data_IF_797122402061
#
_entry.id   IF_797122402061
#
_cell.length_a   1.000
_cell.length_b   1.000
_cell.length_c   1.000
_cell.angle_alpha   90.00
_cell.angle_beta   90.00
_cell.angle_gamma   90.00
#
_symmetry.space_group_name_H-M   'P 1'
#
loop_
_entity.id
_entity.type
_entity.pdbx_description
1 polymer ?
#
# COMPACT_ATOMS: atom_id res chain seq x y z
N UNK A 1 69.55 -29.90 -5.05
CA UNK A 1 68.70 -29.92 -4.14
C UNK A 1 67.35 -28.89 -4.74
N UNK A 2 66.32 -29.70 -4.86
CA UNK A 2 65.39 -28.85 -5.51
C UNK A 2 64.73 -27.86 -4.09
N UNK A 3 64.08 -27.11 -4.30
CA UNK A 3 63.20 -26.15 -2.92
C UNK A 3 62.15 -27.08 -2.78
N UNK A 4 61.07 -27.02 -1.92
CA UNK A 4 59.41 -27.41 -1.89
C UNK A 4 58.74 -26.52 -2.44
N UNK A 5 58.02 -26.66 -2.88
CA UNK A 5 56.86 -25.57 -3.09
C UNK A 5 55.84 -25.86 -1.76
N UNK A 6 55.21 -24.79 -1.17
CA UNK A 6 54.77 -24.22 -0.22
C UNK A 6 52.88 -24.86 -1.24
N UNK A 7 52.38 -25.50 -0.54
CA UNK A 7 50.97 -26.09 -0.43
C UNK A 7 49.98 -24.52 -0.52
N UNK A 8 49.22 -24.06 -1.17
CA UNK A 8 48.60 -23.60 -0.58
C UNK A 8 47.54 -24.32 -0.07
N UNK A 9 46.66 -24.07 1.27
CA UNK A 9 45.84 -24.32 1.44
C UNK A 9 44.81 -23.26 1.06
N UNK A 10 43.23 -24.06 0.52
CA UNK A 10 42.26 -23.19 0.23
C UNK A 10 41.41 -23.42 1.37
N UNK A 11 41.44 -21.89 1.91
CA UNK A 11 40.20 -22.08 2.38
C UNK A 11 38.69 -22.02 2.27
N UNK A 12 37.89 -23.07 2.27
CA UNK A 12 36.76 -22.79 2.02
C UNK A 12 35.68 -21.88 2.91
N UNK A 13 35.56 -21.11 2.32
CA UNK A 13 34.31 -20.43 2.40
C UNK A 13 33.04 -20.29 2.79
N UNK A 14 32.76 -21.44 4.38
CA UNK A 14 31.41 -22.03 4.33
C UNK A 14 30.52 -20.54 4.06
N UNK A 15 29.65 -20.23 2.92
CA UNK A 15 28.74 -19.57 3.26
C UNK A 15 27.23 -19.80 3.82
N UNK A 16 27.72 -19.92 5.18
CA UNK A 16 26.55 -19.57 5.90
C UNK A 16 26.42 -18.25 6.11
N UNK A 17 25.35 -17.59 5.33
CA UNK A 17 24.69 -16.16 5.24
C UNK A 17 23.50 -17.03 5.27
N UNK A 18 22.54 -16.36 6.51
CA UNK A 18 21.28 -16.74 6.66
C UNK A 18 20.31 -16.66 5.17
N UNK A 19 19.44 -17.44 4.92
CA UNK A 19 19.08 -17.24 3.55
C UNK A 19 17.96 -15.99 3.48
N UNK A 20 17.86 -14.50 3.23
CA UNK A 20 16.85 -13.82 3.11
C UNK A 20 15.41 -14.34 3.57
N UNK A 21 14.65 -13.79 4.53
CA UNK A 21 13.54 -14.46 5.20
C UNK A 21 12.98 -13.93 3.77
N UNK A 22 12.05 -15.11 3.41
CA UNK A 22 10.94 -14.74 2.48
C UNK A 22 10.18 -13.43 2.88
N UNK A 23 10.36 -12.96 1.69
CA UNK A 23 9.56 -11.51 1.87
C UNK A 23 8.31 -11.83 1.88
N UNK A 24 7.34 -10.98 2.63
CA UNK A 24 5.98 -11.48 2.96
C UNK A 24 5.35 -11.21 1.23
N UNK A 25 4.41 -11.69 0.71
CA UNK A 25 4.05 -11.59 -0.58
C UNK A 25 3.57 -10.26 -0.47
N UNK A 26 3.78 -9.32 -1.55
CA UNK A 26 3.22 -7.98 -1.17
C UNK A 26 1.41 -8.17 -1.76
N UNK A 27 1.04 -7.22 -0.70
CA UNK A 27 -0.38 -7.23 -0.97
C UNK A 27 -1.12 -5.53 -0.92
N UNK A 28 -1.43 -5.31 -1.86
CA UNK A 28 -2.28 -4.09 -2.36
C UNK A 28 -3.74 -4.21 -2.30
N UNK A 29 -4.16 -3.27 -1.32
CA UNK A 29 -5.48 -2.87 -1.57
C UNK A 29 -6.23 -1.99 -2.11
N UNK A 30 -7.44 -2.82 -2.50
CA UNK A 30 -8.26 -1.84 -3.41
C UNK A 30 -9.67 -1.29 -2.85
N UNK A 31 -10.42 -0.34 -2.96
CA UNK A 31 -11.79 -0.15 -3.41
C UNK A 31 -12.42 -0.60 -4.05
N UNK A 32 -13.22 -1.66 -3.85
CA UNK A 32 -14.12 -2.31 -4.72
C UNK A 32 -15.75 -1.51 -5.43
N UNK A 33 -15.77 -1.35 -4.29
CA UNK A 33 -17.23 -0.69 -4.01
C UNK A 33 -17.33 0.24 -2.89
N UNK A 34 -18.33 1.76 -3.03
CA UNK A 34 -18.31 2.69 -1.77
C UNK A 34 -20.04 3.65 -1.86
N UNK A 35 -21.05 2.18 -2.42
CA UNK A 35 -22.21 2.62 -2.57
C UNK A 35 -22.52 3.83 -3.11
N UNK A 36 -21.78 4.30 -4.11
CA UNK A 36 -22.56 5.54 -4.63
C UNK A 36 -22.72 4.73 -5.92
N UNK A 37 -22.90 5.78 -7.08
CA UNK A 37 -23.34 5.33 -8.44
C UNK A 37 -22.03 4.81 -9.25
N UNK A 38 -22.62 3.95 -10.06
CA UNK A 38 -21.65 3.95 -10.89
C UNK A 38 -21.86 4.09 -12.55
N UNK A 39 -20.55 4.11 -13.58
CA UNK A 39 -21.53 4.34 -14.62
C UNK A 39 -22.35 3.78 -15.55
N UNK A 40 -23.23 3.02 -14.79
CA UNK A 40 -24.08 2.17 -15.78
C UNK A 40 -25.35 2.89 -15.00
N UNK A 41 -25.21 3.96 -13.57
CA UNK A 41 -26.31 4.19 -12.92
C UNK A 41 -26.86 3.06 -11.40
N UNK A 42 -25.76 1.67 -11.37
CA UNK A 42 -25.87 0.68 -10.54
C UNK A 42 -25.59 1.52 -9.63
N UNK A 43 -26.49 1.00 -8.43
CA UNK A 43 -26.05 1.70 -6.63
C UNK A 43 -26.23 0.59 -5.92
N UNK A 44 -24.40 -0.15 -5.41
CA UNK A 44 -24.86 -1.60 -4.75
C UNK A 44 -24.44 -0.89 -3.31
N UNK A 45 -25.45 -1.75 -2.28
CA UNK A 45 -25.12 -1.39 -1.08
C UNK A 45 -23.61 -2.05 0.12
N UNK A 46 -23.18 -1.42 0.53
CA UNK A 46 -21.93 -1.57 1.03
C UNK A 46 -22.57 -3.02 1.85
N UNK A 47 -23.03 -3.22 2.48
CA UNK A 47 -23.41 -3.57 3.77
C UNK A 47 -24.65 -5.13 2.98
N UNK A 48 -24.82 -5.01 1.77
CA UNK A 48 -25.37 -6.09 1.08
C UNK A 48 -24.53 -7.23 0.50
N UNK A 49 -23.21 -6.69 0.88
CA UNK A 49 -22.59 -7.63 0.06
C UNK A 49 -22.58 -9.16 0.64
N UNK A 50 -22.73 -10.02 0.10
CA UNK A 50 -22.11 -11.61 0.39
C UNK A 50 -21.35 -12.34 -0.36
N UNK A 51 -20.06 -12.26 0.87
CA UNK A 51 -18.57 -12.62 0.50
C UNK A 51 -18.39 -13.85 1.06
N UNK A 52 -18.85 -14.71 1.57
CA UNK A 52 -18.66 -16.26 1.70
C UNK A 52 -17.53 -16.85 1.14
N UNK A 53 -18.53 -16.83 -0.38
CA UNK A 53 -18.38 -17.62 -1.36
C UNK A 53 -17.35 -17.10 -2.13
N UNK A 54 -16.82 -15.88 -2.85
CA UNK A 54 -16.10 -15.41 -3.00
C UNK A 54 -14.56 -15.82 -2.02
N UNK A 55 -14.78 -15.87 -0.76
CA UNK A 55 -13.87 -15.58 0.02
C UNK A 55 -12.79 -17.31 -0.21
N UNK A 56 -13.98 -18.10 -0.34
CA UNK A 56 -14.02 -20.05 0.15
C UNK A 56 -13.17 -20.21 -1.67
N UNK A 57 -13.04 -19.03 -2.46
CA UNK A 57 -12.16 -19.42 -3.79
C UNK A 57 -12.27 -17.99 -4.15
N UNK A 58 -10.92 -17.24 -3.58
CA UNK A 58 -10.91 -16.07 -4.12
C UNK A 58 -9.94 -15.62 -5.37
N UNK A 59 -10.85 -16.28 -6.28
CA UNK A 59 -9.90 -15.97 -7.90
C UNK A 59 -9.62 -14.43 -7.67
N UNK A 60 -8.40 -13.98 -8.66
CA UNK A 60 -8.38 -12.39 -9.32
C UNK A 60 -8.24 -12.70 -10.65
N UNK A 61 -9.00 -11.83 -11.56
CA UNK A 61 -8.52 -11.98 -13.02
C UNK A 61 -7.72 -10.52 -13.17
N UNK A 62 -7.99 -10.64 -14.56
CA UNK A 62 -7.62 -9.90 -15.10
C UNK A 62 -8.78 -9.43 -16.62
N UNK A 63 -9.46 -8.00 -16.64
CA UNK A 63 -10.72 -7.51 -17.20
C UNK A 63 -11.39 -8.19 -17.72
N UNK A 64 -12.32 -8.89 -16.46
CA UNK A 64 -13.10 -9.88 -16.43
C UNK A 64 -12.47 -11.09 -17.38
N UNK A 65 -12.13 -11.47 -17.97
CA UNK A 65 -11.40 -12.56 -18.48
C UNK A 65 -11.13 -13.91 -17.93
N UNK A 66 -12.49 -14.60 -17.93
CA UNK A 66 -12.41 -15.73 -17.16
C UNK A 66 -12.01 -17.08 -18.02
N UNK A 67 -12.06 -17.25 -19.39
CA UNK A 67 -11.74 -18.06 -21.05
C UNK A 67 -13.11 -18.42 -21.22
N UNK A 68 -14.10 -17.63 -20.55
CA UNK A 68 -15.32 -18.26 -21.13
C UNK A 68 -15.20 -17.36 -22.71
N UNK A 69 -16.15 -17.75 -23.74
CA UNK A 69 -16.65 -17.45 -24.97
C UNK A 69 -18.05 -16.06 -24.66
N UNK A 70 -17.72 -16.12 -23.01
CA UNK A 70 -18.39 -14.86 -22.96
C UNK A 70 -18.85 -13.25 -23.27
N UNK A 71 -19.12 -12.56 -22.71
CA UNK A 71 -19.43 -11.16 -22.56
C UNK A 71 -18.15 -10.86 -22.47
N UNK A 72 -17.10 -10.97 -21.65
CA UNK A 72 -16.36 -10.39 -21.07
C UNK A 72 -14.64 -11.60 -21.00
N UNK A 73 -15.10 -13.01 -21.88
CA UNK A 73 -14.33 -13.55 -21.63
C UNK A 73 -13.44 -13.56 -23.07
N UNK A 74 -12.19 -13.72 -23.03
CA UNK A 74 -11.69 -14.15 -24.62
C UNK A 74 -11.96 -15.43 -25.56
N UNK A 75 -12.54 -16.71 -24.94
CA UNK A 75 -12.50 -17.78 -25.49
C UNK A 75 -11.22 -18.78 -25.38
N UNK A 76 -10.64 -17.84 -24.83
CA UNK A 76 -9.27 -18.25 -24.52
C UNK A 76 -9.07 -19.81 -23.82
N UNK A 77 -8.68 -20.62 -23.73
CA UNK A 77 -8.77 -22.03 -22.91
C UNK A 77 -7.40 -21.84 -21.95
N UNK A 78 -6.65 -20.72 -21.89
CA UNK A 78 -5.34 -21.12 -20.92
C UNK A 78 -5.27 -19.81 -20.10
N UNK A 79 -6.58 -19.26 -19.97
CA UNK A 79 -6.65 -17.69 -19.26
C UNK A 79 -7.02 -18.43 -17.77
N UNK A 80 -6.04 -18.20 -16.93
CA UNK A 80 -5.99 -18.48 -15.15
C UNK A 80 -6.23 -17.03 -14.47
N UNK A 81 -6.45 -17.32 -13.19
CA UNK A 81 -6.47 -16.24 -12.23
C UNK A 81 -5.07 -15.84 -12.32
N UNK A 82 -4.94 -14.55 -12.10
CA UNK A 82 -3.49 -13.86 -12.25
C UNK A 82 -3.37 -14.16 -10.81
N UNK A 83 -3.86 -14.01 -9.66
CA UNK A 83 -3.85 -13.99 -8.21
C UNK A 83 -5.04 -14.22 -7.40
N UNK A 84 -4.67 -14.57 -6.16
CA UNK A 84 -5.82 -14.37 -5.00
C UNK A 84 -6.19 -13.33 -4.35
N UNK A 85 -7.41 -13.03 -3.92
CA UNK A 85 -7.86 -11.82 -3.22
C UNK A 85 -8.37 -12.26 -1.97
N UNK A 86 -8.59 -11.15 -1.00
CA UNK A 86 -9.89 -11.36 0.06
C UNK A 86 -10.18 -9.96 0.28
N UNK A 87 -11.91 -10.28 0.39
CA UNK A 87 -12.60 -8.98 -0.06
C UNK A 87 -13.69 -8.88 2.10
N UNK A 88 -13.57 -7.93 2.11
CA UNK A 88 -13.94 -7.47 3.89
C UNK A 88 -14.79 -6.24 3.54
N UNK A 89 -15.74 -5.95 4.31
CA UNK A 89 -16.62 -4.70 4.47
C UNK A 89 -15.98 -3.87 5.70
N UNK A 90 -15.34 -2.52 5.25
CA UNK A 90 -15.11 -1.73 6.25
C UNK A 90 -15.14 -0.25 6.15
N UNK A 91 -16.29 0.20 7.09
CA UNK A 91 -16.47 1.57 7.06
C UNK A 91 -17.92 1.48 6.08
N UNK A 92 -17.65 2.10 5.01
CA UNK A 92 -18.99 3.04 3.73
C UNK A 92 -18.13 2.28 2.61
N UNK A 93 -16.52 1.22 2.79
CA UNK A 93 -16.37 0.54 1.39
C UNK A 93 -15.96 -0.71 1.40
N UNK A 94 -16.28 -2.04 0.38
CA UNK A 94 -16.03 -2.77 0.03
C UNK A 94 -14.48 -2.78 -0.02
N UNK A 95 -13.62 -3.70 0.35
CA UNK A 95 -12.17 -3.36 0.19
C UNK A 95 -11.68 -4.84 -0.25
N UNK A 96 -10.91 -4.82 -0.67
CA UNK A 96 -10.36 -5.92 -1.21
C UNK A 96 -8.81 -6.43 -0.99
N UNK A 97 -8.15 -7.07 -0.74
CA UNK A 97 -6.42 -7.05 -0.51
C UNK A 97 -6.32 -8.04 -1.81
N UNK A 98 -5.21 -7.68 -2.67
CA UNK A 98 -4.81 -8.94 -3.56
C UNK A 98 -3.39 -8.79 -3.62
N UNK A 99 -2.85 -10.35 -3.79
CA UNK A 99 -1.81 -11.01 -4.05
C UNK A 99 -1.93 -11.35 -4.92
N UNK A 100 -1.09 -11.33 -5.75
CA UNK A 100 -0.30 -11.70 -7.50
C UNK A 100 0.15 -13.09 -7.44
N UNK A 101 -0.30 -13.78 -8.33
CA UNK A 101 1.05 -15.03 -8.46
C UNK A 101 2.04 -14.69 -8.85
N UNK A 102 3.41 -14.78 -8.44
CA UNK A 102 4.53 -14.77 -8.46
C UNK A 102 4.93 -15.51 -9.34
N UNK A 103 4.34 -16.88 -9.89
CA UNK A 103 5.42 -17.87 -10.68
C UNK A 103 4.77 -17.73 -12.08
N UNK A 104 3.44 -16.91 -12.40
CA UNK A 104 2.96 -16.23 -13.67
C UNK A 104 3.79 -15.25 -14.22
N UNK A 105 4.08 -15.35 -15.33
CA UNK A 105 4.91 -14.22 -15.84
C UNK A 105 3.92 -12.84 -16.40
N UNK A 106 2.53 -13.36 -16.71
CA UNK A 106 1.52 -12.14 -16.94
C UNK A 106 0.83 -11.61 -15.89
N UNK A 107 0.59 -12.30 -14.81
CA UNK A 107 0.37 -11.74 -13.02
C UNK A 107 1.48 -10.86 -12.95
N UNK A 108 2.38 -11.08 -12.77
CA UNK A 108 3.62 -11.02 -12.58
C UNK A 108 3.76 -9.00 -13.46
N UNK A 109 3.46 -8.67 -14.34
CA UNK A 109 3.60 -7.83 -15.50
C UNK A 109 2.08 -6.78 -14.90
N UNK A 110 1.25 -7.59 -14.66
CA UNK A 110 0.18 -6.60 -13.74
C UNK A 110 0.23 -5.93 -12.37
N UNK A 111 0.80 -6.77 -11.85
CA UNK A 111 1.41 -6.55 -10.49
C UNK A 111 2.35 -5.12 -10.70
N UNK A 112 3.27 -5.18 -11.48
CA UNK A 112 4.55 -4.14 -11.87
C UNK A 112 3.43 -2.95 -12.16
N UNK A 113 2.57 -2.99 -13.10
CA UNK A 113 1.41 -2.11 -13.60
C UNK A 113 1.27 -1.61 -12.23
N UNK A 114 0.56 -2.33 -11.45
CA UNK A 114 0.14 -1.72 -10.42
C UNK A 114 0.49 -1.16 -9.12
N UNK A 115 1.99 -1.56 -8.99
CA UNK A 115 2.52 -1.03 -8.42
C UNK A 115 3.09 0.36 -8.80
N UNK A 116 3.14 0.51 -9.69
CA UNK A 116 3.68 1.97 -10.35
C UNK A 116 2.49 3.03 -10.75
N UNK A 117 1.11 2.46 -10.09
CA UNK A 117 0.33 3.12 -10.33
C UNK A 117 -0.34 3.29 -11.83
N UNK A 118 -0.09 2.78 -12.78
CA UNK A 118 -0.26 2.39 -13.93
C UNK A 118 -1.54 1.96 -13.97
N UNK A 119 -2.08 0.83 -13.61
CA UNK A 119 -3.37 -0.21 -13.96
C UNK A 119 -3.45 -0.06 -11.68
N UNK A 120 -4.52 0.92 -11.91
CA UNK A 120 -4.78 1.32 -10.38
C UNK A 120 -6.26 1.38 -10.03
N UNK A 121 -7.18 0.34 -10.85
CA UNK A 121 -8.23 -0.22 -10.57
C UNK A 121 -8.76 -1.21 -10.75
N UNK A 122 -9.68 -1.29 -9.66
CA UNK A 122 -10.26 -2.54 -10.13
C UNK A 122 -12.10 -2.79 -10.22
N UNK A 123 -12.50 -3.91 -10.45
CA UNK A 123 -14.15 -4.09 -10.67
C UNK A 123 -14.56 -5.50 -10.58
N UNK A 124 -16.13 -5.49 -10.18
CA UNK A 124 -16.97 -6.49 -9.45
C UNK A 124 -17.50 -7.37 -10.77
N UNK A 125 -17.54 -8.61 -10.39
CA UNK A 125 -18.46 -9.09 -10.74
C UNK A 125 -19.82 -10.04 -10.10
N UNK A 126 -20.92 -9.74 -9.95
CA UNK A 126 -21.48 -9.75 -8.61
C UNK A 126 -23.10 -10.38 -9.53
N UNK A 127 -23.54 -11.01 -8.23
CA UNK A 127 -25.40 -11.89 -8.63
C UNK A 127 -25.82 -10.63 -7.57
N UNK A 128 -27.14 -10.10 -8.30
CA UNK A 128 -28.36 -9.46 -8.03
C UNK A 128 -29.08 -10.29 -6.99
N UNK A 129 -29.27 -10.27 -5.61
CA UNK A 129 -30.84 -11.18 -5.03
C UNK A 129 -31.59 -10.40 -4.36
N UNK A 130 -31.28 -9.07 -4.21
CA UNK A 130 -32.25 -8.13 -3.54
C UNK A 130 -32.29 -6.60 -4.31
N UNK A 131 -32.88 -5.90 -5.69
CA UNK A 131 -32.61 -5.12 -6.05
C UNK A 131 -34.20 -4.30 -6.19
N UNK A 132 -33.94 -2.67 -6.80
CA UNK A 132 -34.67 -2.98 -7.70
C UNK A 132 -34.34 -1.16 -8.56
N UNK A 133 -35.57 -1.27 -9.73
CA UNK A 133 -35.09 0.25 -10.65
C UNK A 133 -34.84 1.43 -9.62
N UNK A 134 -34.15 2.18 -9.91
CA UNK A 134 -33.88 3.42 -9.38
C UNK A 134 -34.39 4.76 -10.69
N UNK A 135 -34.20 5.92 -10.16
CA UNK A 135 -34.75 7.26 -11.14
C UNK A 135 -33.81 7.24 -11.69
N UNK A 136 -32.46 6.35 -11.51
CA UNK A 136 -31.75 7.07 -13.00
C UNK A 136 -31.77 6.08 -14.19
N UNK A 137 -32.34 5.34 -14.39
CA UNK A 137 -32.33 4.15 -15.00
C UNK A 137 -31.31 2.51 -15.06
N UNK A 138 -30.81 2.61 -13.52
CA UNK A 138 -30.14 1.60 -13.24
C UNK A 138 -31.07 1.11 -12.07
N UNK A 139 -30.27 -0.14 -11.48
CA UNK A 139 -30.78 -0.85 -10.00
C UNK A 139 -30.14 -0.02 -8.80
N UNK A 140 -30.66 -0.09 -7.56
CA UNK A 140 -30.29 -0.08 -6.36
C UNK A 140 -30.53 -1.31 -5.47
N UNK A 141 -29.13 -2.22 -5.74
CA UNK A 141 -28.80 -3.09 -5.29
C UNK A 141 -29.11 -3.41 -3.50
N UNK A 142 -29.64 -3.90 -2.41
CA UNK A 142 -29.94 -3.92 -1.45
C UNK A 142 -28.82 -5.25 -0.77
N UNK A 143 -28.91 -6.35 -1.91
CA UNK A 143 -28.30 -7.50 -1.42
C UNK A 143 -27.59 -8.33 -2.88
N UNK A 144 -26.38 -8.85 -3.05
CA UNK A 144 -25.71 -9.13 -3.70
C UNK A 144 -24.72 -9.92 -3.84
N UNK A 145 -24.37 -11.07 -4.40
CA UNK A 145 -23.39 -12.07 -4.11
C UNK A 145 -22.06 -11.31 -4.88
N UNK A 146 -20.67 -11.73 -4.23
CA UNK A 146 -19.52 -11.52 -4.91
C UNK A 146 -19.02 -12.32 -5.49
N UNK A 147 -19.12 -12.71 -7.03
CA UNK A 147 -18.31 -13.64 -7.71
C UNK A 147 -16.74 -13.57 -8.38
N UNK A 148 -16.51 -12.64 -8.26
CA UNK A 148 -15.04 -12.31 -8.79
C UNK A 148 -14.76 -10.86 -8.85
N UNK A 149 -13.59 -10.96 -8.68
CA UNK A 149 -12.49 -9.25 -8.82
C UNK A 149 -11.64 -9.48 -9.98
N UNK A 150 -11.78 -7.86 -10.58
CA UNK A 150 -10.56 -8.12 -11.58
C UNK A 150 -9.99 -7.04 -11.83
N UNK A 151 -8.74 -7.09 -11.87
CA UNK A 151 -7.88 -5.83 -12.05
C UNK A 151 -8.32 -5.30 -13.38
N UNK A 152 -8.78 -4.35 -13.49
CA UNK A 152 -8.80 -3.79 -14.97
C UNK A 152 -8.41 -2.02 -15.85
N UNK A 153 -8.55 -1.82 -16.65
CA UNK A 153 -8.33 -0.66 -17.52
C UNK A 153 -9.07 0.37 -16.96
N UNK A 154 -10.42 0.03 -17.14
CA UNK A 154 -11.42 0.87 -16.97
C UNK A 154 -12.37 0.55 -15.78
N UNK A 155 -12.71 0.82 -14.97
CA UNK A 155 -13.45 -0.10 -13.92
C UNK A 155 -14.99 0.59 -14.27
N UNK A 156 -16.27 -0.01 -14.02
CA UNK A 156 -17.27 0.55 -13.70
C UNK A 156 -17.66 1.32 -12.67
N UNK A 157 -16.88 0.92 -11.65
CA UNK A 157 -17.37 2.16 -10.55
C UNK A 157 -16.02 2.82 -10.65
N UNK A 158 -16.55 4.17 -11.17
CA UNK A 158 -15.13 4.71 -11.07
C UNK A 158 -14.28 5.44 -9.85
N UNK A 159 -14.89 5.35 -9.11
CA UNK A 159 -13.83 4.92 -7.47
C UNK A 159 -13.62 3.42 -7.06
N UNK A 160 -14.01 3.00 -7.59
CA UNK A 160 -12.85 1.09 -7.09
C UNK A 160 -11.56 1.13 -7.68
N UNK A 161 -10.81 2.23 -7.19
CA UNK A 161 -9.27 2.50 -6.95
C UNK A 161 -8.40 1.90 -5.64
N UNK A 162 -7.22 1.93 -6.11
CA UNK A 162 -6.25 1.61 -4.95
C UNK A 162 -6.53 2.57 -4.07
N UNK A 163 -6.29 1.69 -2.61
CA UNK A 163 -6.49 2.93 -1.62
C UNK A 163 -4.79 2.90 -1.75
N UNK A 164 -4.36 3.97 -1.49
CA UNK A 164 -2.59 3.92 -1.29
C UNK A 164 -2.58 3.99 0.33
N UNK A 165 -1.69 3.12 1.02
CA UNK A 165 -1.71 2.69 1.81
C UNK A 165 -1.30 3.77 2.88
N UNK A 166 -1.88 3.83 3.95
CA UNK A 166 -1.13 4.79 4.96
C UNK A 166 0.40 4.26 5.17
N UNK A 167 0.30 2.93 4.72
CA UNK A 167 1.36 1.65 5.14
C UNK A 167 2.90 2.60 4.07
N UNK A 168 2.63 2.70 3.02
CA UNK A 168 3.65 3.28 2.30
C UNK A 168 4.01 4.72 3.07
N UNK A 169 2.90 5.75 3.06
CA UNK A 169 3.12 6.68 3.74
C UNK A 169 3.86 6.85 5.65
N UNK A 170 3.40 5.67 5.82
CA UNK A 170 4.08 5.44 7.41
C UNK A 170 5.70 4.71 7.07
N UNK A 171 5.78 3.80 6.04
CA UNK A 171 7.10 3.22 5.75
C UNK A 171 8.13 4.40 5.05
N UNK A 172 7.64 5.22 3.87
CA UNK A 172 8.50 6.31 3.86
C UNK A 172 8.91 7.11 4.57
N UNK A 173 7.43 7.96 5.34
CA UNK A 173 7.80 8.57 6.97
C UNK A 173 9.26 7.85 7.91
N UNK A 174 8.89 6.40 7.65
CA UNK A 174 9.66 6.01 9.01
C UNK A 174 11.33 5.52 8.57
N UNK A 175 11.35 5.43 7.16
CA UNK A 175 12.61 5.77 6.60
C UNK A 175 12.88 7.16 6.25
N UNK A 176 12.10 8.28 6.48
CA UNK A 176 12.84 8.95 6.48
C UNK A 176 13.17 9.61 7.88
N UNK A 177 12.70 9.74 8.49
CA UNK A 177 13.33 9.47 10.42
C UNK A 177 14.09 8.65 10.41
N UNK A 178 14.35 7.55 10.31
CA UNK A 178 15.47 6.84 10.66
C UNK A 178 17.00 7.26 9.45
N UNK A 179 16.55 8.20 8.44
CA UNK A 179 17.42 8.79 7.63
C UNK A 179 17.63 10.00 8.87
N UNK A 180 17.06 10.56 8.99
CA UNK A 180 17.30 12.02 10.12
C UNK A 180 18.37 11.85 11.22
N UNK A 181 17.38 10.49 12.05
CA UNK A 181 18.36 9.87 13.24
C UNK A 181 19.84 9.53 12.93
N UNK A 182 20.06 9.13 11.77
CA UNK A 182 21.12 8.80 11.51
C UNK A 182 22.04 9.78 11.17
N UNK A 183 21.20 10.56 10.37
CA UNK A 183 22.84 11.95 9.70
C UNK A 183 22.51 12.49 11.40
N UNK A 184 22.02 12.67 12.03
CA UNK A 184 21.64 13.53 13.46
C UNK A 184 23.08 12.82 14.86
N UNK A 185 22.78 11.60 14.51
CA UNK A 185 23.88 10.75 15.20
C UNK A 185 25.52 10.88 14.39
N UNK A 186 25.15 10.89 13.40
CA UNK A 186 27.08 11.24 12.98
C UNK A 186 27.36 12.42 13.13
N UNK A 187 26.46 13.41 12.82
CA UNK A 187 26.99 15.13 13.53
C UNK A 187 27.28 14.67 14.39
N UNK A 188 26.63 14.14 15.29
CA UNK A 188 26.70 14.29 17.12
C UNK A 188 28.46 13.39 17.18
N UNK A 189 28.61 12.42 16.23
CA UNK A 189 29.61 11.71 16.29
C UNK A 189 30.78 12.53 16.28
N UNK A 190 30.97 13.46 14.86
CA UNK A 190 31.59 14.47 14.45
C UNK A 190 31.97 14.84 15.24
N UNK A 191 30.97 16.35 16.45
CA UNK A 191 31.19 17.29 17.20
C UNK A 191 31.43 16.55 18.55
N UNK A 192 32.01 14.68 18.76
CA UNK A 192 32.66 14.63 19.91
C UNK A 192 33.62 15.09 19.80
N UNK A 193 34.67 15.50 19.36
CA UNK A 193 35.83 16.41 19.94
C UNK A 193 36.20 17.82 20.66
N UNK A 194 34.82 18.22 21.50
CA UNK A 194 34.24 19.11 21.75
C UNK A 194 33.47 19.16 22.70
N UNK A 195 33.06 19.64 24.10
CA UNK A 195 32.14 19.83 24.99
C UNK A 195 31.10 20.69 24.33
N UNK A 196 29.92 20.66 24.10
CA UNK A 196 29.40 21.98 23.77
C UNK A 196 29.80 23.27 24.72
N UNK A 197 29.74 24.03 24.47
CA UNK A 197 30.36 25.22 25.49
C UNK A 197 29.20 25.29 26.17
N UNK A 198 29.37 25.43 27.77
CA UNK A 198 28.24 25.29 28.74
C UNK A 198 27.29 26.92 28.32
N UNK A 199 26.51 27.09 28.27
CA UNK A 199 25.84 28.33 28.40
C UNK A 199 26.36 29.36 29.23
N UNK A 200 26.46 30.32 29.10
CA UNK A 200 26.96 31.01 30.25
C UNK A 200 26.00 31.94 31.10
N UNK A 201 25.33 31.09 32.22
CA UNK A 201 23.77 31.41 33.06
C UNK A 201 23.87 32.50 32.69
N UNK A 202 24.77 33.56 33.54
CA UNK A 202 25.00 34.75 33.80
C UNK A 202 24.97 35.76 32.26
N UNK A 203 25.44 35.36 31.67
CA UNK A 203 25.28 36.27 30.53
C UNK A 203 23.68 36.43 29.69
N UNK A 204 22.35 35.08 29.90
CA UNK A 204 21.06 34.87 29.65
C UNK A 204 20.41 35.24 30.91
N UNK A 205 21.00 35.19 32.03
CA UNK A 205 20.69 36.37 33.50
C UNK A 205 20.43 37.99 33.35
N UNK A 206 21.92 38.49 32.67
CA UNK A 206 21.82 39.44 32.53
C UNK A 206 21.31 40.09 31.57
N UNK A 207 20.81 39.57 30.00
CA UNK A 207 19.90 39.70 28.85
C UNK A 207 18.15 39.71 29.36
N UNK A 208 18.31 38.93 30.15
CA UNK A 208 16.81 38.94 30.71
C UNK A 208 16.25 39.82 31.88
N UNK A 209 17.53 40.70 32.58
CA UNK A 209 17.32 41.56 33.62
C UNK A 209 17.32 43.08 32.60
N UNK A 210 18.18 42.83 31.89
CA UNK A 210 18.57 44.07 30.70
C UNK A 210 17.10 44.05 29.92
N UNK A 211 16.14 43.31 29.67
CA UNK A 211 15.45 43.11 28.65
C UNK A 211 13.98 43.60 29.83
N UNK A 212 14.14 43.14 30.97
CA UNK A 212 12.84 43.18 31.89
C UNK A 212 12.85 44.95 32.20
N UNK A 213 14.02 45.34 32.61
CA UNK A 213 14.39 46.66 32.82
C UNK A 213 13.94 47.65 31.89
N UNK A 214 13.88 47.32 30.25
CA UNK A 214 13.45 47.85 29.08
C UNK A 214 11.92 48.31 29.55
N UNK A 215 11.62 47.13 29.31
CA UNK A 215 9.80 47.18 29.72
C UNK A 215 8.89 48.17 30.86
N UNK A 216 10.09 48.00 32.03
CA UNK A 216 9.59 48.75 33.31
C UNK A 216 9.61 49.88 32.96
N UNK A 217 10.96 50.64 32.64
CA UNK A 217 10.88 52.12 31.56
C UNK A 217 10.21 52.32 30.76
N UNK A 218 9.72 51.97 30.27
CA UNK A 218 8.23 52.31 28.90
C UNK A 218 7.12 52.27 29.56
N UNK A 219 6.49 51.36 30.92
CA UNK A 219 5.51 51.63 31.67
C UNK A 219 5.01 53.12 32.49
N UNK A 220 6.50 53.73 32.59
CA UNK A 220 6.62 55.08 33.99
C UNK A 220 6.57 56.58 32.76
N UNK A 221 6.26 56.38 31.76
CA UNK A 221 6.01 57.16 31.11
C UNK A 221 5.11 57.60 30.06
N UNK A 222 3.62 56.98 30.98
CA UNK A 222 2.37 57.20 30.05
C UNK A 222 1.77 57.57 31.41
#
# INVERSE_FOLDING_TARGET
MPCPLARARLFTVQKDAPEPAECAPRRYTFRANDGDFDRYNDRLSVQGWMLDAFNANPIVLYNHDDGSGGLFGTGRKDVLPIGKGRAYVQGDALLVDIEFDQEDDFARKVESKVARGILNAVSVRYLMHRYHENERGGFDCEQQELLEISVVTIPGNQRAVRVKELADERAGFIQDVARAVVAALDVRERNKAAPPPVPDVNALARHTAESLLQHLTLETHR
#
